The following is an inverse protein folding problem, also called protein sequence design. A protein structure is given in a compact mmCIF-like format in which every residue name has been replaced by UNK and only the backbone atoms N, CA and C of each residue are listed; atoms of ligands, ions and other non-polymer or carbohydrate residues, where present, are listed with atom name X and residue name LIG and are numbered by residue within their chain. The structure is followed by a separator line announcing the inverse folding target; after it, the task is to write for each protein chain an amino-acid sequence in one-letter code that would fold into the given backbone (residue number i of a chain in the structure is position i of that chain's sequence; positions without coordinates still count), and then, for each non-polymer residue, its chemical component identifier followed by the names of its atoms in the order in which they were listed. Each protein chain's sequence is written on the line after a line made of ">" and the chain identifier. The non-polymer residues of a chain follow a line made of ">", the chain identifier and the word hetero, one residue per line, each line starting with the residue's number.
data_IF_714827847959
#
_entry.id   IF_714827847959
#
_cell.length_a   1.000
_cell.length_b   1.000
_cell.length_c   1.000
_cell.angle_alpha   90.00
_cell.angle_beta   90.00
_cell.angle_gamma   90.00
#
_symmetry.space_group_name_H-M   'P 1'
#
loop_
_entity.id
_entity.type
_entity.pdbx_description
1 polymer ?
#
# COMPACT_ATOMS: atom_id res chain seq x y z
N UNK A 1 -25.30 47.36 28.79
CA UNK A 1 -25.58 46.68 27.60
C UNK A 1 -24.82 47.04 26.44
N UNK A 2 -23.76 45.69 26.45
CA UNK A 2 -24.33 44.46 25.67
C UNK A 2 -23.10 43.40 25.83
N UNK A 3 -22.67 42.32 26.50
CA UNK A 3 -21.73 41.45 26.62
C UNK A 3 -21.64 40.19 25.31
N UNK A 4 -20.96 40.05 24.83
CA UNK A 4 -20.78 38.97 24.38
C UNK A 4 -19.62 38.25 24.45
N UNK A 5 -19.75 37.23 25.00
CA UNK A 5 -19.10 36.47 25.49
C UNK A 5 -18.13 35.36 24.61
N UNK A 6 -16.77 35.30 23.86
CA UNK A 6 -16.60 34.57 22.71
C UNK A 6 -16.26 33.17 23.49
N UNK A 7 -17.00 32.02 22.44
CA UNK A 7 -17.17 30.75 23.14
C UNK A 7 -15.77 30.04 22.87
N UNK A 8 -15.81 29.29 24.22
CA UNK A 8 -14.10 28.66 23.90
C UNK A 8 -14.44 27.69 23.10
N UNK A 9 -13.86 27.25 22.05
CA UNK A 9 -13.34 26.18 21.16
C UNK A 9 -12.45 25.13 21.87
N UNK A 10 -13.77 24.36 22.67
CA UNK A 10 -12.78 23.05 23.12
C UNK A 10 -12.77 21.83 21.82
N UNK A 11 -11.38 22.21 21.53
CA UNK A 11 -10.56 21.56 20.38
C UNK A 11 -10.65 19.51 21.18
N UNK A 12 -11.24 18.97 21.33
CA UNK A 12 -11.46 17.72 21.57
C UNK A 12 -10.39 17.35 20.44
N UNK A 13 -9.10 16.87 20.56
CA UNK A 13 -8.38 15.95 19.92
C UNK A 13 -8.48 14.43 19.95
N UNK A 14 -8.91 14.17 18.61
CA UNK A 14 -9.07 12.54 18.81
C UNK A 14 -7.47 11.86 18.47
N UNK A 15 -6.78 10.86 19.20
CA UNK A 15 -5.35 10.14 18.68
C UNK A 15 -5.27 9.72 17.37
N UNK A 16 -6.65 9.85 16.69
CA UNK A 16 -6.30 8.71 15.16
C UNK A 16 -6.18 10.36 14.06
N UNK A 17 -6.27 11.93 14.56
CA UNK A 17 -5.45 12.63 13.70
C UNK A 17 -4.42 12.64 14.22
N UNK A 18 -3.63 13.55 13.30
CA UNK A 18 -2.19 13.69 13.65
C UNK A 18 -1.89 15.01 14.86
N UNK A 19 -0.86 15.22 15.41
CA UNK A 19 -0.67 16.45 16.45
C UNK A 19 0.14 17.23 15.15
N UNK A 20 -0.85 18.70 15.24
CA UNK A 20 -0.38 19.81 14.90
C UNK A 20 1.05 20.37 16.16
N UNK A 21 1.93 20.32 15.59
CA UNK A 21 2.98 21.14 15.98
C UNK A 21 2.78 22.35 15.63
N UNK A 22 2.71 22.95 16.81
CA UNK A 22 2.31 24.89 16.86
C UNK A 22 3.50 25.39 16.25
N UNK A 23 3.98 25.56 15.10
CA UNK A 23 4.12 26.62 14.04
C UNK A 23 4.61 27.66 13.74
N UNK A 24 5.27 28.86 14.29
CA UNK A 24 5.49 30.07 14.03
C UNK A 24 4.44 30.71 13.25
N UNK A 25 3.61 31.90 13.58
CA UNK A 25 2.51 32.53 12.68
C UNK A 25 3.58 32.72 11.44
N UNK A 26 3.23 32.81 10.08
CA UNK A 26 3.70 32.97 8.97
C UNK A 26 3.79 34.80 9.15
N UNK A 27 5.28 35.10 8.73
CA UNK A 27 5.70 36.44 9.19
C UNK A 27 5.56 36.82 7.03
N UNK A 28 4.37 37.88 7.01
CA UNK A 28 3.98 38.04 6.45
C UNK A 28 5.16 39.25 5.28
N UNK A 29 5.67 38.44 4.47
CA UNK A 29 7.26 39.01 3.78
C UNK A 29 6.00 39.70 2.40
N UNK A 30 6.85 41.21 2.25
CA UNK A 30 6.17 42.28 1.02
C UNK A 30 6.21 41.71 -0.04
N UNK A 31 5.27 41.81 -1.60
CA UNK A 31 5.51 41.22 -2.49
C UNK A 31 6.63 41.91 -3.29
N UNK A 32 7.76 40.84 -3.75
CA UNK A 32 8.19 41.40 -5.02
C UNK A 32 7.80 41.85 -6.26
N UNK A 33 8.40 42.65 -6.98
CA UNK A 33 7.85 43.03 -8.31
C UNK A 33 8.45 42.22 -8.95
N UNK A 34 7.78 40.89 -9.29
CA UNK A 34 7.76 39.69 -10.60
C UNK A 34 7.05 39.14 -10.73
N UNK A 35 6.12 39.28 -11.79
CA UNK A 35 5.08 38.33 -11.63
C UNK A 35 4.91 37.07 -12.10
N UNK A 36 5.72 35.95 -11.15
CA UNK A 36 6.34 34.52 -10.69
C UNK A 36 5.34 34.31 -9.56
N UNK A 37 4.12 33.59 -9.89
CA UNK A 37 3.24 33.21 -8.15
C UNK A 37 4.43 32.21 -8.00
N UNK A 38 4.48 32.26 -6.74
CA UNK A 38 5.93 31.50 -6.33
C UNK A 38 4.52 30.46 -5.57
N UNK A 39 4.08 29.06 -5.77
CA UNK A 39 3.42 28.29 -5.56
C UNK A 39 3.89 27.96 -4.03
N UNK A 40 3.48 28.79 -2.56
CA UNK A 40 3.95 28.50 -1.41
C UNK A 40 3.56 27.01 -1.29
N UNK A 41 4.47 26.25 -1.62
CA UNK A 41 3.99 24.58 -0.57
C UNK A 41 3.91 24.13 0.68
N UNK A 42 2.49 24.06 0.43
CA UNK A 42 1.96 24.03 2.33
C UNK A 42 3.00 22.53 2.84
N UNK A 43 2.76 22.90 4.27
CA UNK A 43 3.61 21.40 4.89
C UNK A 43 3.17 20.44 4.23
N UNK A 44 4.14 19.29 3.41
CA UNK A 44 3.74 17.71 3.11
C UNK A 44 3.26 17.16 3.77
N UNK A 45 2.11 17.36 4.36
CA UNK A 45 1.43 16.46 5.15
C UNK A 45 1.74 14.79 4.32
N UNK A 46 2.72 14.38 5.02
CA UNK A 46 2.66 13.10 4.76
C UNK A 46 1.83 11.78 5.27
N UNK A 47 0.76 11.18 4.55
CA UNK A 47 -0.23 10.27 4.80
C UNK A 47 0.30 9.02 5.75
N UNK A 48 -0.08 9.54 6.90
CA UNK A 48 0.36 8.63 8.00
C UNK A 48 -0.83 7.06 7.87
N UNK A 49 -1.44 7.07 7.42
CA UNK A 49 -2.64 5.95 7.16
C UNK A 49 -1.87 4.23 6.10
N UNK A 50 -0.77 5.35 4.98
CA UNK A 50 -0.15 4.63 4.13
C UNK A 50 0.49 2.95 4.38
N UNK A 51 1.40 3.25 5.55
CA UNK A 51 2.12 2.36 6.32
C UNK A 51 0.61 0.76 7.66
N UNK A 52 -0.16 2.16 8.06
CA UNK A 52 -0.83 1.54 9.16
C UNK A 52 -1.85 0.23 8.69
N UNK A 53 -2.44 0.75 7.00
CA UNK A 53 -3.46 0.42 6.23
C UNK A 53 -2.86 -1.61 6.33
N UNK A 54 -1.47 -1.40 5.51
CA UNK A 54 -0.82 -2.90 4.87
C UNK A 54 -0.65 -3.72 6.25
N UNK A 55 0.14 -2.72 7.17
CA UNK A 55 0.65 -3.71 8.57
C UNK A 55 -0.78 -4.41 9.61
N UNK A 56 -2.28 -4.15 9.31
CA UNK A 56 -3.23 -4.50 9.70
C UNK A 56 -3.87 -5.30 8.86
N UNK A 57 -3.83 -5.48 7.38
CA UNK A 57 -4.32 -6.16 6.88
C UNK A 57 -3.09 -7.61 6.41
N UNK A 58 -2.32 -7.80 6.87
CA UNK A 58 -0.82 -8.52 6.85
C UNK A 58 -1.59 -9.60 7.25
N UNK A 59 -1.91 -9.32 9.09
CA UNK A 59 -2.34 -10.25 9.73
C UNK A 59 -3.89 -10.80 9.88
N UNK A 60 -5.03 -10.11 9.32
CA UNK A 60 -6.09 -10.36 8.90
C UNK A 60 -5.88 -10.91 7.85
N UNK A 61 -5.34 -11.36 6.61
CA UNK A 61 -5.25 -11.94 5.61
C UNK A 61 -5.12 -13.34 5.75
N UNK A 62 -3.49 -13.72 6.93
CA UNK A 62 -3.18 -14.74 7.48
C UNK A 62 -4.53 -15.20 7.72
N UNK A 63 -4.75 -14.51 8.87
CA UNK A 63 -5.96 -15.51 9.84
C UNK A 63 -7.39 -15.84 8.88
N UNK A 64 -7.58 -14.80 8.26
CA UNK A 64 -8.96 -15.07 7.52
C UNK A 64 -8.30 -16.10 6.21
N UNK A 65 -7.32 -16.59 5.64
CA UNK A 65 -7.42 -17.63 4.56
C UNK A 65 -6.90 -18.81 5.43
N UNK A 66 -6.35 -18.41 6.53
CA UNK A 66 -5.96 -19.67 7.30
C UNK A 66 -7.38 -20.85 7.72
N UNK A 67 -8.38 -19.74 8.44
CA UNK A 67 -9.75 -20.43 8.72
C UNK A 67 -10.56 -21.36 7.20
N UNK A 68 -10.21 -19.69 6.49
CA UNK A 68 -11.08 -20.82 4.98
C UNK A 68 -10.33 -22.00 4.81
N UNK A 69 -8.77 -22.45 5.06
CA UNK A 69 -8.70 -23.53 5.02
C UNK A 69 -9.01 -24.55 5.68
N UNK A 70 -9.05 -24.44 7.17
CA UNK A 70 -9.10 -25.15 7.63
C UNK A 70 -10.80 -25.39 8.31
N UNK A 71 -11.41 -24.78 7.57
CA UNK A 71 -12.77 -24.98 8.01
C UNK A 71 -13.34 -25.21 6.77
N UNK A 72 -13.40 -25.03 5.78
CA UNK A 72 -13.90 -25.52 4.42
C UNK A 72 -13.11 -26.71 3.71
N UNK A 73 -14.19 -27.85 3.27
CA UNK A 73 -13.48 -29.13 3.04
C UNK A 73 -13.54 -28.47 1.53
N UNK A 74 -12.36 -28.36 0.33
CA UNK A 74 -12.05 -28.04 -0.58
C UNK A 74 -11.47 -29.08 -1.94
N UNK A 75 -11.09 -29.53 -2.57
CA UNK A 75 -10.63 -29.82 -3.39
C UNK A 75 -9.00 -29.64 -3.56
N UNK A 76 -7.92 -30.18 -3.42
CA UNK A 76 -6.58 -29.65 -3.60
C UNK A 76 -6.39 -29.03 -4.07
N UNK A 77 -6.77 -28.85 -5.43
CA UNK A 77 -6.42 -28.46 -6.62
C UNK A 77 -6.67 -26.78 -6.14
N UNK A 78 -8.04 -26.33 -5.68
CA UNK A 78 -9.03 -24.97 -5.08
C UNK A 78 -8.09 -24.78 -3.81
N UNK A 79 -7.54 -25.38 -3.12
CA UNK A 79 -7.04 -25.24 -1.94
C UNK A 79 -5.74 -24.82 -2.08
N UNK A 80 -4.79 -25.76 -2.46
CA UNK A 80 -3.34 -24.96 -3.28
C UNK A 80 -3.48 -23.76 -3.93
N UNK A 81 -4.81 -22.93 -5.03
CA UNK A 81 -4.99 -22.15 -5.52
C UNK A 81 -4.92 -20.97 -4.58
N UNK A 82 -6.06 -21.25 -3.43
CA UNK A 82 -6.29 -20.28 -2.50
C UNK A 82 -4.96 -19.84 -1.29
N UNK A 83 -3.85 -20.98 -1.22
CA UNK A 83 -2.37 -21.02 -0.59
C UNK A 83 -1.64 -19.98 -1.52
N UNK A 84 -1.61 -20.27 -2.81
CA UNK A 84 -1.18 -19.38 -3.95
C UNK A 84 -1.51 -17.65 -3.55
N UNK A 85 -2.96 -17.91 -3.59
CA UNK A 85 -3.13 -16.39 -3.39
C UNK A 85 -3.41 -15.33 -2.12
N UNK A 86 -2.93 -16.34 -0.53
CA UNK A 86 -2.89 -15.89 0.48
C UNK A 86 -1.19 -15.60 0.38
N UNK A 87 -0.55 -16.40 0.03
CA UNK A 87 0.70 -16.07 0.39
C UNK A 87 1.15 -15.06 -0.79
N UNK A 88 1.26 -14.60 -1.70
CA UNK A 88 1.02 -14.14 -2.52
C UNK A 88 0.34 -12.20 -1.84
N UNK A 89 -0.13 -12.30 -1.81
CA UNK A 89 -1.23 -11.03 -1.06
C UNK A 89 -0.55 -10.80 0.08
N UNK A 90 0.22 -12.06 1.02
CA UNK A 90 0.34 -11.62 2.55
C UNK A 90 1.88 -11.03 2.26
N UNK A 91 2.43 -11.84 1.49
CA UNK A 91 3.83 -10.93 0.90
C UNK A 91 4.14 -9.15 0.24
N UNK A 92 2.84 -9.17 -0.42
CA UNK A 92 2.33 -7.40 -0.63
C UNK A 92 2.42 -6.99 0.67
N UNK A 93 1.16 -7.14 1.32
CA UNK A 93 1.29 -6.69 2.78
C UNK A 93 2.36 -6.20 3.56
N UNK A 94 3.15 -7.42 3.72
CA UNK A 94 4.13 -7.86 4.28
C UNK A 94 4.84 -6.43 4.81
N UNK A 95 5.42 -7.30 3.28
CA UNK A 95 6.67 -6.23 2.33
C UNK A 95 6.58 -4.10 2.67
N UNK A 96 5.18 -4.15 1.72
CA UNK A 96 4.70 -2.87 2.13
C UNK A 96 5.04 -1.91 3.29
N UNK A 97 4.52 -3.16 4.78
CA UNK A 97 4.14 -2.67 5.79
C UNK A 97 5.25 -2.55 6.25
N UNK A 98 7.04 -2.89 5.79
CA UNK A 98 8.15 -3.38 6.29
C UNK A 98 8.62 -2.08 5.66
N UNK A 99 8.33 -1.89 4.36
CA UNK A 99 8.65 -0.63 3.82
C UNK A 99 8.55 0.58 4.20
N UNK A 100 7.48 0.34 4.41
CA UNK A 100 7.14 1.94 5.31
C UNK A 100 7.30 2.34 6.58
N UNK A 101 7.23 1.31 8.01
CA UNK A 101 7.82 1.30 8.77
C UNK A 101 9.00 0.96 9.73
N UNK A 102 9.87 0.81 8.95
CA UNK A 102 11.26 0.61 8.94
C UNK A 102 11.86 1.49 8.58
N UNK A 103 13.10 2.38 9.36
CA UNK A 103 14.37 2.82 9.00
C UNK A 103 14.99 2.14 8.48
N UNK A 104 15.40 2.24 7.21
CA UNK A 104 16.32 1.49 6.42
C UNK A 104 17.41 2.45 5.93
N UNK A 105 18.88 2.10 5.99
CA UNK A 105 19.93 2.80 5.21
C UNK A 105 19.44 2.95 4.05
N UNK A 106 19.87 4.04 2.93
CA UNK A 106 19.52 4.41 1.59
C UNK A 106 19.51 3.41 0.55
N UNK A 107 20.49 2.39 0.76
CA UNK A 107 20.54 1.20 -0.65
C UNK A 107 19.48 0.24 -0.16
N UNK A 108 19.50 -0.27 1.29
CA UNK A 108 18.56 -1.14 1.46
C UNK A 108 16.91 -0.59 1.13
N UNK A 109 16.55 0.99 0.93
CA UNK A 109 15.43 1.42 1.27
C UNK A 109 14.75 1.23 -0.30
N UNK A 110 15.81 1.53 -1.02
CA UNK A 110 15.91 1.33 -2.91
C UNK A 110 15.69 -0.20 -3.06
N UNK A 111 16.46 -1.00 -2.43
CA UNK A 111 15.61 -2.41 -2.48
C UNK A 111 14.55 -2.89 -1.87
N UNK A 112 14.03 -2.47 -0.85
CA UNK A 112 12.64 -2.66 -0.48
C UNK A 112 11.35 -1.65 -1.00
N UNK A 113 11.93 -0.59 -1.86
CA UNK A 113 11.20 -0.33 -2.88
C UNK A 113 10.74 -1.07 -3.73
N UNK A 114 11.61 -1.33 -4.17
CA UNK A 114 11.67 -3.05 -5.50
C UNK A 114 10.86 -4.06 -5.08
N UNK A 115 11.37 -4.39 -3.75
CA UNK A 115 10.31 -5.77 -3.33
C UNK A 115 8.77 -5.42 -3.11
N UNK A 116 8.66 -3.79 -2.40
CA UNK A 116 7.34 -3.73 -2.76
C UNK A 116 6.46 -3.39 -3.98
N UNK A 117 7.41 -2.70 -5.05
CA UNK A 117 6.67 -2.55 -6.28
C UNK A 117 6.45 -3.75 -6.82
N UNK A 118 7.44 -4.99 -6.09
CA UNK A 118 7.39 -6.27 -7.41
C UNK A 118 6.03 -6.75 -6.79
N UNK A 119 5.73 -6.73 -5.49
CA UNK A 119 5.02 -7.42 -4.55
C UNK A 119 3.26 -7.42 -5.20
N UNK A 120 3.02 -6.25 -6.24
CA UNK A 120 1.82 -6.28 -6.56
C UNK A 120 1.72 -7.07 -7.50
N UNK A 121 3.03 -7.67 -8.40
CA UNK A 121 2.55 -8.39 -9.27
C UNK A 121 2.03 -10.02 -8.73
N UNK A 122 2.99 -10.07 -7.74
CA UNK A 122 2.73 -11.83 -7.20
C UNK A 122 1.03 -11.55 -6.14
N UNK A 123 0.76 -10.38 -5.65
CA UNK A 123 -0.89 -10.66 -5.69
C UNK A 123 -1.89 -10.39 -6.69
N UNK A 124 -1.50 -9.83 -7.80
CA UNK A 124 -2.84 -10.06 -9.04
C UNK A 124 -2.02 -11.83 -9.43
N UNK A 125 -1.28 -11.81 -9.94
CA UNK A 125 -1.02 -13.21 -10.11
C UNK A 125 -1.43 -14.34 -9.26
N UNK A 126 -1.24 -14.22 -8.12
CA UNK A 126 -2.15 -15.07 -6.81
C UNK A 126 -3.47 -14.81 -6.67
N UNK A 127 -3.93 -13.87 -6.62
CA UNK A 127 -5.56 -13.54 -7.01
C UNK A 127 -6.56 -14.15 -7.97
N UNK A 128 -6.21 -14.06 -8.77
CA UNK A 128 -6.59 -14.97 -10.33
C UNK A 128 -6.30 -16.07 -10.28
N UNK A 129 -5.45 -16.68 -9.71
CA UNK A 129 -5.65 -18.45 -9.74
C UNK A 129 -6.71 -18.61 -9.07
N UNK A 130 -7.06 -18.84 -7.86
CA UNK A 130 -8.61 -19.07 -7.57
C UNK A 130 -8.75 -18.78 -8.02
N UNK A 131 -9.66 -17.76 -8.64
CA UNK A 131 -10.69 -17.65 -9.65
C UNK A 131 -10.44 -18.10 -11.00
N UNK A 132 -9.30 -18.56 -11.80
CA UNK A 132 -9.08 -19.83 -12.51
C UNK A 132 -9.41 -20.72 -12.09
N UNK A 133 -9.09 -21.28 -11.40
CA UNK A 133 -8.93 -22.94 -10.52
C UNK A 133 -10.38 -23.19 -10.79
N UNK A 134 -11.23 -21.77 -10.43
CA UNK A 134 -13.06 -22.10 -9.55
C UNK A 134 -13.99 -22.45 -10.49
N UNK A 135 -13.39 -21.21 -11.45
CA UNK A 135 -14.54 -20.51 -12.56
C UNK A 135 -14.39 -21.29 -14.01
N UNK A 136 -12.87 -21.79 -14.51
CA UNK A 136 -12.39 -22.20 -15.73
C UNK A 136 -12.22 -23.55 -15.58
N UNK A 137 -12.45 -24.31 -16.79
CA UNK A 137 -11.79 -25.58 -17.11
C UNK A 137 -11.03 -25.56 -18.71
N UNK A 138 -10.39 -26.77 -18.62
CA UNK A 138 -9.59 -27.17 -19.77
C UNK A 138 -8.33 -25.94 -20.54
N UNK A 139 -8.33 -25.58 -21.31
CA UNK A 139 -7.60 -24.71 -22.11
C UNK A 139 -7.78 -23.61 -21.51
N UNK A 140 -8.44 -22.93 -21.07
CA UNK A 140 -8.90 -21.27 -20.80
C UNK A 140 -8.04 -21.51 -19.18
N UNK A 141 -8.49 -22.20 -18.68
CA UNK A 141 -8.28 -22.49 -17.10
C UNK A 141 -6.55 -21.84 -17.27
N UNK A 142 -5.95 -22.97 -17.92
CA UNK A 142 -4.39 -23.21 -18.30
C UNK A 142 -3.78 -21.30 -18.75
N UNK A 143 -4.75 -20.83 -19.63
CA UNK A 143 -4.78 -19.93 -20.78
C UNK A 143 -4.22 -18.51 -19.69
N UNK A 144 -5.20 -18.44 -18.63
CA UNK A 144 -5.94 -17.49 -17.91
C UNK A 144 -4.47 -17.41 -16.77
N UNK A 145 -4.13 -18.78 -15.99
CA UNK A 145 -3.00 -18.74 -15.28
C UNK A 145 -2.08 -18.65 -15.84
N UNK A 146 -1.53 -19.04 -16.90
CA UNK A 146 0.05 -18.76 -17.51
C UNK A 146 0.01 -17.48 -17.77
N UNK A 147 -1.03 -16.64 -18.79
CA UNK A 147 -0.72 -15.54 -18.67
C UNK A 147 -1.01 -14.10 -17.74
N UNK A 148 -1.50 -14.86 -16.25
CA UNK A 148 -0.82 -13.72 -15.05
C UNK A 148 0.35 -14.05 -15.03
N UNK A 149 0.61 -15.05 -14.68
CA UNK A 149 1.95 -15.47 -14.13
C UNK A 149 2.94 -15.29 -14.77
N UNK A 150 3.09 -15.29 -16.27
CA UNK A 150 3.85 -14.70 -17.02
C UNK A 150 4.14 -13.33 -17.36
N UNK A 151 3.09 -11.74 -17.05
CA UNK A 151 2.67 -11.05 -17.67
C UNK A 151 3.30 -10.22 -15.90
N UNK A 152 3.23 -11.15 -14.67
CA UNK A 152 3.60 -10.94 -13.21
C UNK A 152 5.13 -10.81 -13.36
N UNK A 153 6.13 -12.09 -13.95
CA UNK A 153 7.24 -12.36 -14.38
C UNK A 153 7.95 -10.90 -14.84
N UNK A 154 7.23 -10.82 -16.34
CA UNK A 154 7.53 -10.06 -16.93
C UNK A 154 7.71 -8.25 -15.94
N UNK A 155 6.69 -8.36 -15.66
CA UNK A 155 6.18 -6.50 -14.99
C UNK A 155 7.32 -6.39 -13.94
N UNK A 156 8.15 -7.84 -13.20
CA UNK A 156 8.62 -8.04 -12.10
C UNK A 156 10.07 -7.69 -13.04
N UNK A 157 10.46 -8.62 -13.73
CA UNK A 157 11.49 -8.43 -14.44
C UNK A 157 11.88 -6.91 -15.42
N UNK A 158 11.12 -6.28 -15.84
CA UNK A 158 11.32 -4.81 -16.57
C UNK A 158 11.35 -4.00 -15.09
N UNK A 159 10.66 -4.02 -14.14
CA UNK A 159 10.64 -3.40 -12.98
C UNK A 159 12.50 -3.35 -12.42
N UNK A 160 12.84 -4.42 -12.17
CA UNK A 160 14.09 -4.13 -11.98
C UNK A 160 15.43 -4.25 -12.96
N UNK A 161 15.43 -4.00 -13.75
CA UNK A 161 16.16 -3.41 -15.02
C UNK A 161 16.52 -1.94 -14.55
N UNK A 162 17.96 -2.11 -14.78
CA UNK A 162 18.90 -0.61 -14.63
C UNK A 162 17.77 0.17 -15.67
N UNK A 163 17.22 1.21 -15.29
CA UNK A 163 17.04 1.82 -16.30
C UNK A 163 17.94 3.37 -16.41
N UNK A 164 18.20 3.60 -16.88
CA UNK A 164 19.67 4.45 -17.72
C UNK A 164 18.69 6.10 -16.42
N UNK A 165 19.59 6.93 -16.25
CA UNK A 165 19.14 7.75 -15.90
C UNK A 165 18.60 9.27 -16.98
N UNK A 166 17.35 9.02 -16.89
CA UNK A 166 17.21 10.45 -18.18
C UNK A 166 17.72 12.11 -17.13
#
# INVERSE_FOLDING_TARGET
>A
MITSRLRRYSARIHPWFGSVVPGRQPRVMKSGNNGRVNEVHGPHLMPLLRGWSHLISFPIMLVMGGILMFVVDLPISLRLSIVIYVMGTATMFGVSALYHRVRWRPRAKRLMQRFDHSAIFLAIAGGYTPVAVLCLDGWAQWTVIGGVWFGALLGIVLHWLPRVPR
#
